data_IF_511653515657
#
_entry.id   IF_511653515657
#
_cell.length_a   1.000
_cell.length_b   1.000
_cell.length_c   1.000
_cell.angle_alpha   90.00
_cell.angle_beta   90.00
_cell.angle_gamma   90.00
#
_symmetry.space_group_name_H-M   'P 1'
#
loop_
_entity.id
_entity.type
_entity.pdbx_description
1 polymer ?
#
# COMPACT_ATOMS: atom_id res chain seq x y z
N UNK A 1 32.19 15.34 33.73
CA UNK A 1 31.81 13.34 33.32
C UNK A 1 30.07 13.32 33.51
N UNK A 2 29.28 13.14 33.15
CA UNK A 2 28.22 12.60 33.41
C UNK A 2 27.56 11.75 31.94
N UNK A 3 28.01 10.49 32.36
CA UNK A 3 27.24 9.23 31.07
C UNK A 3 26.01 9.78 30.15
N UNK A 4 25.61 10.31 29.30
CA UNK A 4 24.46 10.22 29.05
C UNK A 4 24.49 8.51 28.08
N UNK A 5 23.50 7.94 28.57
CA UNK A 5 23.13 6.52 27.80
C UNK A 5 21.95 6.74 26.97
N UNK A 6 22.98 6.72 26.37
CA UNK A 6 22.39 6.78 24.10
C UNK A 6 21.29 5.69 24.59
N UNK A 7 20.10 5.97 24.63
CA UNK A 7 19.20 4.55 24.50
C UNK A 7 19.16 4.51 22.40
N UNK A 8 20.18 3.39 22.15
CA UNK A 8 20.18 3.02 20.82
C UNK A 8 18.51 2.99 20.04
N UNK A 9 17.93 3.66 20.10
CA UNK A 9 16.55 3.54 19.23
C UNK A 9 17.34 3.89 17.73
N UNK A 10 17.61 3.04 17.03
CA UNK A 10 17.31 2.92 15.70
C UNK A 10 17.12 3.76 14.95
N UNK A 11 17.07 5.36 14.70
CA UNK A 11 16.23 6.11 13.77
C UNK A 11 16.03 5.64 12.24
N UNK A 12 15.53 4.81 12.48
CA UNK A 12 14.91 4.29 10.94
C UNK A 12 13.31 4.90 10.88
N UNK A 13 13.04 5.91 11.64
CA UNK A 13 11.97 6.73 11.72
C UNK A 13 12.53 7.69 10.81
N UNK A 14 12.38 7.32 9.68
CA UNK A 14 12.61 8.54 8.15
C UNK A 14 10.83 8.29 8.94
N UNK A 15 9.64 9.66 8.60
CA UNK A 15 9.16 9.95 8.18
C UNK A 15 8.25 9.21 7.22
N UNK A 16 7.08 8.39 7.10
CA UNK A 16 6.44 7.82 5.49
C UNK A 16 6.42 8.52 4.74
N UNK A 17 7.15 8.82 3.86
CA UNK A 17 6.83 9.29 2.42
C UNK A 17 6.00 8.53 2.00
N UNK A 18 5.17 9.57 1.03
CA UNK A 18 4.24 9.25 -0.11
C UNK A 18 4.79 8.48 -1.16
N UNK A 19 3.78 7.14 -1.30
CA UNK A 19 4.15 5.69 -1.89
C UNK A 19 3.79 6.54 -3.27
N UNK A 20 4.97 7.30 -4.05
CA UNK A 20 4.98 8.17 -5.35
C UNK A 20 4.97 7.07 -6.43
N UNK A 21 4.35 6.51 -7.59
CA UNK A 21 5.14 5.48 -9.01
C UNK A 21 4.95 4.26 -8.19
N UNK A 22 3.63 3.76 -7.73
CA UNK A 22 4.00 2.84 -6.93
C UNK A 22 2.68 2.18 -7.95
N UNK A 23 2.44 1.01 -8.54
CA UNK A 23 1.62 0.42 -9.27
C UNK A 23 0.34 -0.62 -7.79
N UNK A 24 -0.70 0.28 -8.02
CA UNK A 24 -2.16 -0.47 -7.30
C UNK A 24 -2.51 -1.37 -8.13
N UNK A 25 -3.16 -2.51 -7.97
CA UNK A 25 -3.64 -3.57 -8.52
C UNK A 25 -5.48 -3.49 -8.04
N UNK A 26 -6.58 -3.80 -8.85
CA UNK A 26 -7.59 -4.04 -8.42
C UNK A 26 -8.09 -5.75 -8.89
N UNK A 27 -8.77 -6.40 -7.72
CA UNK A 27 -9.37 -7.11 -8.76
C UNK A 27 -10.61 -7.58 -7.77
N UNK A 28 -11.28 -7.91 -9.70
CA UNK A 28 -13.32 -7.58 -8.87
C UNK A 28 -13.52 -8.93 -8.92
N UNK A 29 -13.93 -9.70 -7.58
CA UNK A 29 -14.69 -10.80 -7.02
C UNK A 29 -13.71 -11.61 -6.46
N UNK A 30 -13.23 -13.00 -7.00
CA UNK A 30 -12.67 -13.82 -7.04
C UNK A 30 -11.86 -14.31 -8.49
N UNK A 31 -11.86 -13.29 -9.37
CA UNK A 31 -10.38 -13.48 -10.39
C UNK A 31 -9.04 -13.47 -10.13
N UNK A 32 -8.28 -14.74 -11.05
CA UNK A 32 -7.36 -15.10 -10.08
C UNK A 32 -5.88 -13.57 -10.98
N UNK A 33 -6.37 -13.25 -11.61
CA UNK A 33 -5.29 -11.78 -11.78
C UNK A 33 -6.52 -10.38 -12.16
N UNK A 34 -5.08 -9.36 -11.49
CA UNK A 34 -5.64 -8.31 -11.50
C UNK A 34 -6.49 -7.96 -13.16
N UNK A 35 -7.48 -7.30 -12.62
CA UNK A 35 -8.26 -6.86 -13.15
C UNK A 35 -8.36 -5.56 -13.86
N UNK A 36 -7.50 -4.60 -13.16
CA UNK A 36 -7.33 -3.29 -13.00
C UNK A 36 -5.85 -2.97 -12.71
N UNK A 37 -5.25 -1.67 -12.97
CA UNK A 37 -4.09 -1.33 -12.16
C UNK A 37 -3.86 0.50 -12.88
N UNK A 38 -3.64 1.02 -11.48
CA UNK A 38 -3.16 2.35 -11.46
C UNK A 38 -1.83 3.22 -10.61
N UNK A 39 -1.47 4.04 -11.26
CA UNK A 39 -0.10 4.63 -10.37
C UNK A 39 -0.44 5.74 -9.63
N UNK A 40 0.18 5.46 -8.60
CA UNK A 40 -0.07 6.75 -7.43
C UNK A 40 0.45 7.40 -7.75
N UNK A 41 -0.04 8.94 -7.70
CA UNK A 41 0.50 10.47 -8.02
C UNK A 41 1.48 10.38 -7.36
N UNK A 42 2.52 11.88 -7.13
CA UNK A 42 3.15 12.58 -6.48
C UNK A 42 3.07 12.74 -4.76
N UNK A 43 1.64 12.57 -4.53
CA UNK A 43 0.98 12.46 -2.98
C UNK A 43 0.91 11.09 -2.64
N UNK A 44 0.81 9.81 -3.48
CA UNK A 44 0.78 8.53 -3.27
C UNK A 44 -0.79 8.12 -3.04
N UNK A 45 -1.32 9.42 -4.21
CA UNK A 45 -3.17 8.76 -3.89
C UNK A 45 -3.19 8.09 -5.16
N UNK A 46 -4.33 7.77 -5.25
CA UNK A 46 -4.81 6.54 -6.38
C UNK A 46 -6.43 6.88 -6.28
N UNK A 47 -6.83 6.30 -7.41
CA UNK A 47 -8.64 6.46 -7.71
C UNK A 47 -8.36 5.04 -8.67
N UNK A 48 -9.47 4.60 -8.91
CA UNK A 48 -9.99 3.98 -9.58
C UNK A 48 -11.72 4.02 -10.12
N UNK A 49 -11.99 4.49 -10.67
CA UNK A 49 -13.30 5.43 -11.30
C UNK A 49 -14.13 4.23 -12.07
N UNK A 50 -15.23 4.87 -11.99
CA UNK A 50 -16.42 3.92 -13.08
C UNK A 50 -16.67 1.87 -11.84
N UNK A 51 -16.52 1.81 -11.17
CA UNK A 51 -16.35 0.77 -10.26
C UNK A 51 -17.70 -0.09 -10.23
N UNK A 52 -18.27 -1.47 -10.66
CA UNK A 52 -19.97 -1.38 -10.26
C UNK A 52 -19.66 -1.87 -9.28
N UNK A 53 -20.99 -1.84 -8.40
CA UNK A 53 -21.42 -2.46 -7.09
C UNK A 53 -21.07 -3.86 -7.08
N UNK A 54 -20.40 -4.46 -6.02
CA UNK A 54 -19.43 -6.08 -5.48
C UNK A 54 -18.56 -5.90 -5.34
N UNK A 55 -17.60 -6.80 -4.67
CA UNK A 55 -16.38 -7.22 -3.96
C UNK A 55 -14.87 -6.99 -4.69
N UNK A 56 -14.13 -5.69 -4.12
CA UNK A 56 -13.34 -5.88 -4.73
C UNK A 56 -11.82 -6.22 -3.90
N UNK A 57 -11.03 -6.55 -4.41
CA UNK A 57 -9.88 -6.91 -3.81
C UNK A 57 -8.56 -5.77 -4.12
N UNK A 58 -8.29 -4.96 -3.63
CA UNK A 58 -7.13 -4.15 -3.73
C UNK A 58 -5.92 -4.18 -3.24
N UNK A 59 -4.67 -4.50 -3.90
CA UNK A 59 -3.48 -4.90 -3.99
C UNK A 59 -2.43 -4.11 -3.87
N UNK A 60 -1.08 -3.61 -3.45
CA UNK A 60 -0.13 -3.26 -3.73
C UNK A 60 1.06 -4.26 -2.89
N UNK A 61 2.28 -4.03 -3.85
CA UNK A 61 3.26 -4.66 -3.46
C UNK A 61 4.41 -3.78 -2.67
N UNK A 62 4.92 -4.08 -2.02
CA UNK A 62 5.97 -3.64 -0.75
C UNK A 62 6.88 -4.21 -0.97
N UNK A 63 8.36 -3.97 -0.30
CA UNK A 63 9.25 -4.61 -0.34
C UNK A 63 9.84 -4.77 1.12
N UNK A 64 9.87 -6.66 1.63
CA UNK A 64 10.11 -6.41 2.85
C UNK A 64 11.08 -6.21 3.07
N UNK A 65 11.17 -5.34 4.32
CA UNK A 65 12.26 -5.09 5.12
C UNK A 65 12.67 -5.39 6.28
N UNK A 66 11.72 -6.80 6.43
CA UNK A 66 11.95 -7.23 7.85
C UNK A 66 13.53 -8.07 7.80
N UNK A 67 14.34 -7.81 7.50
CA UNK A 67 15.97 -8.60 7.10
C UNK A 67 15.62 -10.19 6.46
N UNK A 68 14.56 -10.32 5.04
CA UNK A 68 14.17 -11.60 5.04
C UNK A 68 15.31 -11.44 3.40
N UNK A 69 16.44 -11.86 3.03
CA UNK A 69 17.41 -12.07 2.08
C UNK A 69 17.54 -13.21 1.09
N UNK A 70 17.09 -13.08 -0.49
CA UNK A 70 16.85 -11.58 -1.00
C UNK A 70 15.49 -11.55 -0.41
N UNK A 71 15.34 -9.94 -0.96
CA UNK A 71 14.02 -9.00 0.02
C UNK A 71 12.81 -9.38 -0.63
N UNK A 72 11.83 -9.81 -0.59
CA UNK A 72 10.91 -10.39 -1.25
C UNK A 72 9.69 -9.47 -1.08
N UNK A 73 8.62 -9.19 -2.02
CA UNK A 73 7.75 -8.34 -2.18
C UNK A 73 6.49 -9.03 -1.80
N UNK A 74 6.24 -8.20 -0.34
CA UNK A 74 5.17 -8.68 0.46
C UNK A 74 3.73 -7.87 -0.80
N UNK A 75 2.95 -8.52 -0.85
CA UNK A 75 1.28 -7.77 -0.84
C UNK A 75 0.91 -7.61 0.22
N UNK A 76 0.69 -5.74 0.19
CA UNK A 76 -0.51 -5.54 1.09
C UNK A 76 -1.77 -5.10 0.53
N UNK A 77 -2.22 -6.23 1.13
CA UNK A 77 -3.77 -6.76 0.28
C UNK A 77 -4.99 -6.14 1.27
N UNK A 78 -6.38 -5.49 0.56
CA UNK A 78 -7.40 -4.59 1.28
C UNK A 78 -8.18 -5.63 0.37
N UNK A 79 -9.70 -5.69 1.25
CA UNK A 79 -10.92 -6.02 0.35
C UNK A 79 -11.92 -4.38 0.74
N UNK A 80 -12.67 -4.71 0.00
CA UNK A 80 -12.80 -3.76 -0.03
C UNK A 80 -14.81 -3.45 -1.01
N UNK A 81 -16.38 -3.33 -0.82
CA UNK A 81 -17.36 -3.75 -0.77
C UNK A 81 -18.10 -2.59 -1.63
N UNK A 82 -18.53 -2.52 -2.46
CA UNK A 82 -18.91 -1.52 -2.84
C UNK A 82 -21.06 -1.95 -3.44
N UNK A 83 -21.48 -1.26 -2.68
CA UNK A 83 -23.31 -1.21 -2.35
C UNK A 83 -23.28 -0.51 -3.82
N UNK A 84 -23.08 0.78 -3.89
CA UNK A 84 -24.05 1.07 -5.16
C UNK A 84 -23.28 1.93 -6.40
N UNK A 85 -23.44 2.23 -7.32
CA UNK A 85 -22.76 3.18 -8.57
C UNK A 85 -22.51 4.39 -8.17
N UNK A 86 -22.88 5.10 -7.49
CA UNK A 86 -22.76 6.27 -6.59
C UNK A 86 -21.84 6.70 -5.75
N UNK A 87 -21.48 5.71 -5.05
CA UNK A 87 -20.74 5.19 -3.76
C UNK A 87 -19.35 5.69 -3.51
N UNK A 88 -18.77 6.53 -3.00
CA UNK A 88 -17.02 6.62 -2.75
C UNK A 88 -16.41 6.36 -1.85
N UNK A 89 -15.93 4.81 -2.00
CA UNK A 89 -15.55 4.08 -0.94
C UNK A 89 -13.81 5.13 -0.88
N UNK A 90 -13.38 5.66 0.29
CA UNK A 90 -12.51 6.02 0.81
C UNK A 90 -11.64 4.71 1.90
N UNK A 91 -10.89 4.49 1.23
CA UNK A 91 -9.44 2.93 1.66
C UNK A 91 -8.79 3.91 2.61
N UNK A 92 -8.51 2.97 3.76
CA UNK A 92 -7.03 3.40 5.26
C UNK A 92 -6.03 3.82 4.06
N UNK A 93 -4.68 4.40 4.64
CA UNK A 93 -3.50 4.21 4.18
C UNK A 93 -3.17 3.41 3.97
N UNK A 94 -2.73 2.70 3.02
CA UNK A 94 -1.75 1.63 2.55
C UNK A 94 -0.32 2.05 2.96
N UNK A 95 0.53 1.73 3.83
CA UNK A 95 1.64 1.35 3.93
C UNK A 95 2.64 1.09 3.10
N UNK A 96 3.88 1.24 2.63
CA UNK A 96 4.54 0.20 1.51
C UNK A 96 6.00 0.70 1.89
N UNK A 97 6.55 -0.32 2.00
CA UNK A 97 8.10 0.14 2.62
C UNK A 97 9.44 0.10 1.27
N UNK A 98 10.16 0.64 1.04
CA UNK A 98 10.94 0.74 -0.14
C UNK A 98 12.66 0.82 0.26
N UNK A 99 13.56 -0.04 0.37
CA UNK A 99 14.72 0.04 0.62
C UNK A 99 15.53 0.79 -0.25
N UNK A 100 16.41 1.57 -0.26
CA UNK A 100 16.93 2.85 -0.83
C UNK A 100 18.65 2.66 -1.16
#
# INVERSE_FOLDING_TARGET
>A
QEEARTVLTQPSSAPPYPATDHNVFLIYGDNVGPDDNVETNHEGDFVFPWLRPGEYTVYVYSEDTSGTVPPRDMAVVRTVTIESQTETVVLDTLTVYKDL
#
